data_IF_473783480871
#
_entry.id   IF_473783480871
#
_cell.length_a   1.000
_cell.length_b   1.000
_cell.length_c   1.000
_cell.angle_alpha   90.00
_cell.angle_beta   90.00
_cell.angle_gamma   90.00
#
_symmetry.space_group_name_H-M   'P 1'
#
loop_
_entity.id
_entity.type
_entity.pdbx_description
1 polymer ?
#
# COMPACT_ATOMS: atom_id res chain seq x y z
N UNK A 1 -31.61 -13.42 -61.83
CA UNK A 1 -32.50 -15.12 -61.15
C UNK A 1 -31.42 -16.61 -61.98
N UNK A 2 -30.95 -16.70 -60.61
CA UNK A 2 -29.86 -18.30 -60.90
C UNK A 2 -28.63 -18.00 -61.34
N UNK A 3 -27.66 -18.15 -60.72
CA UNK A 3 -26.99 -18.45 -59.74
C UNK A 3 -26.26 -18.32 -58.58
N UNK A 4 -26.75 -18.29 -57.79
CA UNK A 4 -25.88 -17.94 -56.12
C UNK A 4 -25.41 -19.65 -56.10
N UNK A 5 -24.63 -20.19 -56.24
CA UNK A 5 -24.14 -21.64 -55.95
C UNK A 5 -22.67 -22.17 -56.41
N UNK A 6 -22.26 -21.45 -55.42
CA UNK A 6 -20.25 -22.09 -56.27
C UNK A 6 -19.34 -21.42 -54.15
N UNK A 7 -20.45 -21.25 -53.18
CA UNK A 7 -19.55 -20.68 -51.99
C UNK A 7 -20.10 -20.73 -50.66
N UNK A 8 -20.59 -22.28 -50.63
CA UNK A 8 -21.16 -22.73 -49.72
C UNK A 8 -20.08 -24.29 -49.26
N UNK A 9 -19.50 -24.56 -49.71
CA UNK A 9 -19.12 -25.89 -50.14
C UNK A 9 -17.53 -25.91 -49.65
N UNK A 10 -17.31 -24.95 -49.18
CA UNK A 10 -15.22 -24.85 -48.48
C UNK A 10 -14.89 -24.79 -47.66
N UNK A 11 -15.90 -24.22 -46.39
CA UNK A 11 -16.28 -24.05 -45.49
C UNK A 11 -16.34 -25.10 -44.02
N UNK A 12 -17.05 -26.34 -44.58
CA UNK A 12 -16.87 -26.96 -43.68
C UNK A 12 -16.04 -28.33 -43.11
N UNK A 13 -14.86 -27.73 -44.03
CA UNK A 13 -13.63 -29.30 -43.68
C UNK A 13 -12.77 -28.81 -42.51
N UNK A 14 -12.56 -27.82 -42.12
CA UNK A 14 -11.91 -27.15 -41.42
C UNK A 14 -12.09 -26.92 -39.81
N UNK A 15 -13.25 -27.06 -39.32
CA UNK A 15 -13.66 -27.09 -38.43
C UNK A 15 -14.18 -28.76 -37.50
N UNK A 16 -13.43 -29.65 -37.73
CA UNK A 16 -14.03 -31.12 -37.58
C UNK A 16 -12.37 -31.73 -37.11
N UNK A 17 -11.33 -31.22 -37.53
CA UNK A 17 -10.05 -31.78 -37.35
C UNK A 17 -9.36 -30.74 -35.86
N UNK A 18 -9.77 -29.69 -35.94
CA UNK A 18 -9.56 -29.37 -34.61
C UNK A 18 -10.01 -29.37 -33.13
N UNK A 19 -11.10 -30.28 -33.00
CA UNK A 19 -11.50 -31.00 -31.63
C UNK A 19 -11.28 -32.09 -31.47
N UNK A 20 -10.93 -33.33 -32.74
CA UNK A 20 -10.64 -34.33 -32.59
C UNK A 20 -8.78 -34.62 -32.46
N UNK A 21 -8.37 -33.97 -32.35
CA UNK A 21 -7.11 -33.73 -31.69
C UNK A 21 -6.71 -33.18 -30.54
N UNK A 22 -7.81 -32.24 -30.05
CA UNK A 22 -7.69 -31.89 -28.78
C UNK A 22 -8.39 -33.01 -27.65
N UNK A 23 -9.29 -33.80 -27.92
CA UNK A 23 -9.46 -34.88 -27.00
C UNK A 23 -8.55 -36.27 -27.14
N UNK A 24 -8.06 -36.16 -28.26
CA UNK A 24 -7.37 -37.49 -28.48
C UNK A 24 -5.80 -36.76 -27.75
N UNK A 25 -4.98 -35.41 -27.56
CA UNK A 25 -4.27 -35.29 -27.03
C UNK A 25 -4.57 -35.62 -25.49
N UNK A 26 -5.83 -35.13 -24.64
CA UNK A 26 -5.56 -34.72 -23.29
C UNK A 26 -5.88 -36.46 -23.12
N UNK A 27 -6.27 -37.26 -23.79
CA UNK A 27 -6.13 -39.07 -23.23
C UNK A 27 -5.03 -39.44 -23.12
N UNK A 28 -4.36 -39.28 -24.30
CA UNK A 28 -2.79 -39.72 -24.15
C UNK A 28 -1.86 -39.08 -23.34
N UNK A 29 -2.18 -38.04 -22.68
CA UNK A 29 -1.05 -37.23 -22.09
C UNK A 29 -1.56 -37.82 -20.45
N UNK A 30 -3.18 -38.65 -20.10
CA UNK A 30 -3.95 -38.61 -18.86
C UNK A 30 -3.31 -41.03 -19.14
N UNK A 31 -3.21 -41.60 -19.98
CA UNK A 31 -2.35 -42.16 -20.18
C UNK A 31 -1.22 -42.51 -19.50
N UNK A 32 -0.32 -41.75 -20.10
CA UNK A 32 1.29 -41.55 -19.97
C UNK A 32 1.12 -41.47 -18.34
N UNK A 33 0.54 -40.58 -17.83
CA UNK A 33 0.48 -40.17 -16.05
C UNK A 33 0.34 -41.23 -15.38
N UNK A 34 -0.70 -42.21 -15.87
CA UNK A 34 -1.13 -43.31 -15.48
C UNK A 34 -0.11 -44.32 -15.23
N UNK A 35 0.50 -44.52 -16.21
CA UNK A 35 1.38 -45.19 -16.55
C UNK A 35 2.91 -45.05 -16.02
N UNK A 36 3.23 -43.46 -15.32
CA UNK A 36 4.15 -42.99 -15.24
C UNK A 36 4.52 -43.21 -13.27
N UNK A 37 2.92 -43.33 -12.61
CA UNK A 37 2.85 -43.48 -11.19
C UNK A 37 3.02 -44.53 -10.91
N UNK A 38 2.91 -46.03 -11.65
CA UNK A 38 3.53 -47.13 -11.75
C UNK A 38 5.30 -47.98 -11.58
N UNK A 39 5.54 -46.97 -12.09
CA UNK A 39 6.98 -47.62 -11.71
C UNK A 39 7.81 -45.76 -11.24
N UNK A 40 8.52 -46.54 -9.95
CA UNK A 40 9.39 -45.73 -9.03
C UNK A 40 8.72 -45.06 -7.92
N UNK A 41 9.06 -45.49 -6.66
CA UNK A 41 10.74 -46.24 -6.38
C UNK A 41 11.38 -45.36 -6.41
N UNK A 42 11.75 -44.85 -4.90
CA UNK A 42 13.00 -43.92 -4.36
C UNK A 42 14.18 -43.93 -4.75
N UNK A 43 14.84 -43.18 -5.09
CA UNK A 43 16.04 -42.56 -4.80
C UNK A 43 16.55 -41.19 -4.98
N UNK A 44 18.03 -40.99 -4.87
CA UNK A 44 18.46 -39.61 -4.37
C UNK A 44 19.16 -39.01 -5.30
N UNK A 45 19.59 -37.87 -5.23
CA UNK A 45 20.29 -36.85 -5.86
C UNK A 45 20.81 -37.20 -7.16
N UNK A 46 21.21 -36.23 -8.17
CA UNK A 46 22.20 -35.41 -9.08
C UNK A 46 21.62 -34.41 -10.00
N UNK A 47 22.90 -33.44 -9.82
CA UNK A 47 23.12 -32.01 -10.07
C UNK A 47 22.88 -32.00 -11.69
N UNK A 48 22.09 -31.36 -12.24
CA UNK A 48 21.91 -30.70 -13.57
C UNK A 48 21.55 -29.53 -13.83
N UNK A 49 22.08 -28.82 -14.49
CA UNK A 49 21.73 -27.11 -14.99
C UNK A 49 21.03 -26.95 -16.17
N UNK A 50 19.58 -26.91 -15.65
CA UNK A 50 18.35 -26.44 -16.43
C UNK A 50 19.23 -25.02 -17.05
N UNK A 51 18.63 -24.98 -18.69
CA UNK A 51 18.85 -24.04 -19.43
C UNK A 51 17.69 -23.19 -19.29
N UNK A 52 17.09 -22.19 -18.93
CA UNK A 52 15.88 -20.52 -18.63
C UNK A 52 15.56 -21.04 -20.40
N UNK A 53 14.23 -21.29 -20.44
CA UNK A 53 12.90 -21.01 -21.36
C UNK A 53 12.31 -20.02 -21.08
N UNK A 54 11.71 -19.05 -21.30
CA UNK A 54 11.00 -18.24 -21.09
C UNK A 54 9.15 -18.74 -20.43
N UNK A 55 8.90 -19.38 -19.26
CA UNK A 55 7.35 -19.47 -18.91
C UNK A 55 6.61 -18.63 -18.89
N UNK A 56 5.34 -19.11 -20.06
CA UNK A 56 4.16 -18.06 -19.51
C UNK A 56 3.81 -18.58 -18.29
N UNK A 57 3.14 -17.83 -17.43
CA UNK A 57 2.27 -17.93 -16.46
C UNK A 57 1.01 -18.82 -16.91
N UNK A 58 0.74 -20.13 -15.87
CA UNK A 58 -0.48 -20.73 -16.05
C UNK A 58 -1.08 -20.25 -14.84
N UNK A 59 -2.23 -19.36 -15.52
CA UNK A 59 -3.44 -18.97 -14.99
C UNK A 59 -3.97 -20.06 -14.73
N UNK A 60 -4.13 -20.53 -12.91
CA UNK A 60 -5.34 -21.45 -12.18
C UNK A 60 -6.93 -20.77 -13.29
N UNK A 61 -7.91 -21.34 -13.42
CA UNK A 61 -9.25 -21.04 -13.47
C UNK A 61 -10.09 -20.92 -11.81
N UNK A 62 -10.21 -19.50 -11.97
CA UNK A 62 -11.42 -19.48 -10.36
C UNK A 62 -12.52 -19.36 -10.62
N UNK A 63 -12.95 -20.48 -9.60
CA UNK A 63 -14.25 -20.76 -9.48
C UNK A 63 -15.00 -19.27 -8.74
N UNK A 64 -16.15 -18.58 -9.28
CA UNK A 64 -16.48 -17.60 -8.66
C UNK A 64 -17.24 -18.16 -7.06
N UNK A 65 -16.91 -16.49 -6.58
CA UNK A 65 -17.74 -16.78 -4.96
C UNK A 65 -19.32 -16.24 -4.90
N UNK A 66 -19.47 -17.25 -4.27
CA UNK A 66 -21.13 -16.95 -4.14
C UNK A 66 -21.09 -15.72 -3.13
N UNK A 67 -22.38 -14.87 -2.97
CA UNK A 67 -22.50 -13.75 -2.24
C UNK A 67 -23.17 -14.40 -0.53
N UNK A 68 -22.98 -13.42 0.29
CA UNK A 68 -22.65 -14.03 1.73
C UNK A 68 -23.92 -13.03 2.04
N UNK A 69 -24.91 -13.41 2.94
CA UNK A 69 -26.07 -12.90 3.11
C UNK A 69 -25.64 -12.57 4.77
N UNK A 70 -25.97 -11.37 5.41
CA UNK A 70 -25.76 -11.19 6.61
C UNK A 70 -27.15 -11.52 7.45
N UNK A 71 -27.03 -12.05 8.46
CA UNK A 71 -28.11 -12.34 9.68
C UNK A 71 -28.36 -11.25 10.34
N UNK A 72 -29.68 -10.88 10.03
CA UNK A 72 -30.09 -9.79 10.93
C UNK A 72 -30.97 -10.48 12.51
N UNK A 73 -29.89 -10.45 13.35
CA UNK A 73 -30.19 -10.61 14.86
C UNK A 73 -29.44 -9.80 15.30
N UNK A 74 -28.89 -8.64 16.01
CA UNK A 74 -28.61 -8.07 17.41
C UNK A 74 -28.55 -6.40 17.45
N UNK A 75 -29.30 -5.52 17.35
CA UNK A 75 -29.17 -4.33 17.92
C UNK A 75 -29.40 -4.18 18.92
N UNK A 76 -27.99 -3.56 19.66
CA UNK A 76 -28.26 -2.00 20.45
C UNK A 76 -26.60 -1.37 20.45
N UNK A 77 -25.98 -2.36 20.23
CA UNK A 77 -24.39 -1.24 20.52
C UNK A 77 -23.61 -0.63 19.30
N UNK A 78 -24.24 -0.66 17.79
CA UNK A 78 -23.46 -0.90 16.53
C UNK A 78 -23.68 0.61 16.26
N UNK A 79 -25.08 1.18 16.66
CA UNK A 79 -25.47 2.60 16.13
C UNK A 79 -24.73 3.86 16.52
N UNK A 80 -24.24 3.87 17.47
CA UNK A 80 -23.12 5.17 18.08
C UNK A 80 -22.04 4.83 17.48
N UNK A 81 -21.32 3.82 17.72
CA UNK A 81 -19.68 3.43 16.94
C UNK A 81 -19.65 3.45 15.46
N UNK A 82 -21.38 3.45 14.48
CA UNK A 82 -20.58 3.35 12.88
C UNK A 82 -21.18 4.83 12.79
N UNK A 83 -21.90 5.56 13.84
CA UNK A 83 -22.08 7.41 13.88
C UNK A 83 -21.28 8.00 14.28
N UNK A 84 -20.18 7.69 14.96
CA UNK A 84 -18.73 7.67 15.08
C UNK A 84 -17.80 8.22 14.58
N UNK A 85 -17.60 6.35 14.23
CA UNK A 85 -16.72 5.97 13.01
C UNK A 85 -16.80 6.94 12.05
N UNK A 86 -17.90 7.05 11.48
CA UNK A 86 -18.27 8.08 9.80
C UNK A 86 -18.25 9.33 9.91
N UNK A 87 -18.69 10.23 11.57
CA UNK A 87 -17.86 11.28 11.52
C UNK A 87 -16.40 11.84 11.61
N UNK A 88 -15.86 10.39 12.53
CA UNK A 88 -14.33 10.90 12.43
C UNK A 88 -13.93 10.55 11.07
N UNK A 89 -13.83 9.95 10.19
CA UNK A 89 -13.37 9.53 8.85
C UNK A 89 -13.64 10.49 8.03
N UNK A 90 -15.24 11.53 7.92
CA UNK A 90 -15.17 12.95 7.38
C UNK A 90 -14.25 13.78 8.31
N UNK A 91 -14.36 14.05 9.10
CA UNK A 91 -13.20 14.88 9.55
C UNK A 91 -11.60 14.40 9.07
N UNK A 92 -11.28 13.11 9.44
CA UNK A 92 -9.50 12.71 8.47
C UNK A 92 -9.57 13.04 7.13
N UNK A 93 -10.43 12.87 6.65
CA UNK A 93 -10.82 13.31 4.87
C UNK A 93 -11.42 14.36 4.59
N UNK A 94 -11.21 15.66 4.97
CA UNK A 94 -12.00 17.04 5.12
C UNK A 94 -11.94 17.30 3.95
N UNK A 95 -10.04 16.99 3.37
CA UNK A 95 -10.20 17.85 2.06
C UNK A 95 -10.05 16.59 1.21
N UNK A 96 -10.32 15.44 0.37
CA UNK A 96 -10.85 14.92 -0.24
C UNK A 96 -9.87 13.02 0.16
N UNK A 97 -10.03 12.40 -0.83
CA UNK A 97 -8.88 10.99 -1.00
C UNK A 97 -8.27 11.04 -1.82
N UNK A 98 -6.79 11.01 -1.73
CA UNK A 98 -5.86 10.87 -2.65
C UNK A 98 -6.18 9.52 -3.72
N UNK A 99 -6.62 8.86 -3.21
CA UNK A 99 -6.77 7.65 -4.47
C UNK A 99 -8.25 6.95 -3.91
N UNK A 100 -9.05 5.57 -4.33
CA UNK A 100 -9.89 4.87 -3.89
C UNK A 100 -9.51 3.28 -3.43
N UNK A 101 -8.06 2.85 -3.68
CA UNK A 101 -7.49 1.72 -3.75
C UNK A 101 -7.70 1.23 -2.84
N UNK A 102 -8.60 -0.01 -2.65
CA UNK A 102 -8.49 -0.75 -1.10
C UNK A 102 -8.18 0.01 0.25
N UNK A 103 -9.29 0.59 0.40
CA UNK A 103 -8.98 1.86 1.51
C UNK A 103 -9.97 0.95 2.56
N UNK A 104 -9.37 1.70 3.80
CA UNK A 104 -9.34 1.03 5.18
C UNK A 104 -9.69 1.92 6.01
N UNK A 105 -10.87 2.11 7.07
CA UNK A 105 -10.83 3.29 7.92
C UNK A 105 -10.51 2.68 9.23
N UNK A 106 -9.47 3.18 9.80
CA UNK A 106 -9.32 3.14 11.27
C UNK A 106 -9.86 3.56 12.08
N UNK A 107 -9.56 4.18 13.60
CA UNK A 107 -10.70 4.54 14.65
C UNK A 107 -9.83 6.28 14.28
N UNK A 108 -8.96 6.04 13.61
CA UNK A 108 -8.22 7.57 14.07
C UNK A 108 -7.29 7.66 13.05
N UNK A 109 -7.20 7.03 11.76
CA UNK A 109 -6.61 7.34 10.56
C UNK A 109 -7.27 6.17 9.38
N UNK A 110 -7.21 6.89 8.25
CA UNK A 110 -7.43 6.24 7.11
C UNK A 110 -5.94 5.79 6.27
N UNK A 111 -5.92 4.59 5.75
CA UNK A 111 -4.98 4.03 4.62
C UNK A 111 -5.64 3.47 3.68
N UNK A 112 -5.65 3.32 2.47
CA UNK A 112 -4.98 2.77 1.16
C UNK A 112 -4.15 1.94 1.30
N UNK A 113 -4.34 0.60 0.80
CA UNK A 113 -3.57 -0.32 0.73
C UNK A 113 -3.26 -1.63 -0.81
N UNK A 114 -1.93 -0.57 -0.89
CA UNK A 114 -1.35 -1.45 -2.36
C UNK A 114 -1.32 -3.01 -1.71
N UNK A 115 -2.02 -3.90 -2.78
CA UNK A 115 -1.93 -5.27 -3.06
C UNK A 115 -0.88 -5.86 -3.19
N UNK A 116 -0.13 -5.44 -4.40
CA UNK A 116 1.10 -5.50 -5.05
C UNK A 116 2.18 -5.43 -4.52
N UNK A 117 2.38 -4.28 -3.81
CA UNK A 117 3.45 -3.81 -2.93
C UNK A 117 3.39 -4.66 -1.35
N UNK A 118 2.14 -5.16 -0.92
CA UNK A 118 1.70 -5.47 0.56
C UNK A 118 2.40 -4.22 1.05
N UNK A 119 2.34 -2.83 1.20
CA UNK A 119 2.31 -1.74 1.67
C UNK A 119 1.40 -0.68 1.67
N UNK A 120 1.04 0.38 2.15
CA UNK A 120 0.24 1.25 1.88
C UNK A 120 0.21 2.45 0.84
N UNK A 121 -0.49 2.40 -0.16
CA UNK A 121 -0.45 3.50 -1.55
C UNK A 121 0.12 4.53 -0.55
N UNK A 122 -0.67 5.13 0.61
CA UNK A 122 -1.31 6.43 1.08
C UNK A 122 -1.82 5.92 2.91
N UNK A 123 -1.53 6.90 4.03
CA UNK A 123 -2.01 7.15 5.05
C UNK A 123 -2.73 8.43 5.18
N UNK A 124 -3.44 8.88 5.86
CA UNK A 124 -3.85 10.23 5.94
C UNK A 124 -4.59 10.37 7.54
N UNK A 125 -3.90 11.61 8.28
CA UNK A 125 -4.21 11.48 9.38
C UNK A 125 -4.52 12.99 9.62
N UNK A 126 -5.44 13.00 11.08
CA UNK A 126 -6.15 14.44 11.52
C UNK A 126 -5.96 14.95 12.52
N UNK A 127 -4.58 15.75 12.98
CA UNK A 127 -3.97 15.85 14.04
C UNK A 127 -4.33 17.11 14.83
N UNK A 128 -5.04 17.49 15.71
CA UNK A 128 -5.15 18.32 16.82
C UNK A 128 -4.12 18.40 18.20
N UNK A 129 -4.08 19.95 19.11
CA UNK A 129 -3.19 19.53 20.11
C UNK A 129 -3.97 18.43 20.77
N UNK A 130 -5.07 18.50 21.09
CA UNK A 130 -5.67 17.49 21.70
C UNK A 130 -5.62 16.19 21.28
N UNK A 131 -5.89 15.67 20.43
CA UNK A 131 -5.53 14.60 20.05
C UNK A 131 -4.06 13.98 20.08
N UNK A 132 -3.23 14.74 20.30
CA UNK A 132 -1.76 14.09 20.55
C UNK A 132 -1.67 14.35 22.15
N UNK A 133 -2.62 14.53 23.05
CA UNK A 133 -2.35 14.34 24.67
C UNK A 133 -2.99 12.86 24.32
N UNK A 134 -1.15 12.23 25.35
CA UNK A 134 -1.47 11.07 25.88
C UNK A 134 -2.41 10.98 26.98
N UNK A 135 -3.40 10.26 26.70
CA UNK A 135 -4.69 9.47 28.16
C UNK A 135 -3.39 8.78 28.82
N UNK A 136 -3.84 8.82 29.99
CA UNK A 136 -3.09 8.17 31.32
C UNK A 136 -3.26 6.83 30.93
N UNK A 137 -3.95 5.82 30.46
CA UNK A 137 -3.81 4.73 30.19
C UNK A 137 -2.86 4.14 28.86
N UNK A 138 -2.35 4.69 28.14
CA UNK A 138 -2.45 4.77 27.19
C UNK A 138 -0.60 4.05 27.24
N UNK A 139 -0.12 2.82 26.82
CA UNK A 139 1.40 2.06 26.68
C UNK A 139 1.28 1.85 25.34
N UNK A 140 2.36 2.18 24.75
CA UNK A 140 3.20 2.01 23.31
C UNK A 140 3.80 0.28 23.24
N UNK A 141 3.96 -0.18 24.92
CA UNK A 141 5.07 -1.08 24.85
C UNK A 141 4.17 -2.37 25.40
N UNK A 142 2.42 -2.11 25.29
CA UNK A 142 1.98 -3.13 25.04
C UNK A 142 1.02 -3.33 23.72
N UNK A 143 1.08 -2.78 22.41
CA UNK A 143 1.48 -3.07 21.03
C UNK A 143 1.83 -3.54 20.52
N UNK A 144 1.85 -5.10 19.68
CA UNK A 144 2.52 -5.56 19.28
C UNK A 144 1.98 -6.32 17.59
N UNK A 145 3.52 -5.62 16.41
CA UNK A 145 2.98 -5.43 15.70
C UNK A 145 2.33 -6.99 14.87
N UNK A 146 0.92 -6.94 14.28
CA UNK A 146 -0.09 -8.26 13.71
C UNK A 146 0.13 -7.39 12.40
N UNK A 147 -0.92 -8.89 11.44
CA UNK A 147 -0.84 -8.69 10.20
C UNK A 147 -2.62 -8.68 10.15
N UNK A 148 -2.47 -7.82 9.07
CA UNK A 148 -3.96 -7.03 9.32
C UNK A 148 -4.78 -8.27 8.66
N UNK A 149 -5.61 -9.22 9.14
CA UNK A 149 -6.36 -10.29 9.06
C UNK A 149 -7.18 -10.04 7.71
N UNK A 150 -7.84 -8.66 8.02
CA UNK A 150 -8.80 -8.08 7.07
C UNK A 150 -8.34 -7.97 5.43
N UNK A 151 -7.12 -7.99 5.36
CA UNK A 151 -6.53 -8.11 3.93
C UNK A 151 -6.36 -10.06 3.56
N UNK A 152 -6.92 -10.12 2.23
CA UNK A 152 -7.08 -11.96 1.84
C UNK A 152 -5.02 -12.12 1.79
N UNK A 153 -4.68 -13.18 2.34
CA UNK A 153 -3.69 -13.64 2.51
C UNK A 153 -2.47 -13.58 1.53
N UNK A 154 -3.32 -14.00 -0.13
CA UNK A 154 -2.08 -13.58 -0.69
C UNK A 154 -1.54 -12.10 -1.10
N UNK A 155 -1.99 -11.22 -0.70
CA UNK A 155 -1.80 -9.85 0.08
C UNK A 155 -1.43 -9.16 1.07
N UNK A 156 -1.27 -10.08 1.91
CA UNK A 156 -0.59 -9.93 3.34
C UNK A 156 0.65 -9.83 3.87
N UNK A 157 1.38 -8.65 3.90
CA UNK A 157 2.74 -8.93 4.93
C UNK A 157 2.47 -9.09 6.38
N UNK A 158 3.75 -10.10 6.40
CA UNK A 158 3.91 -10.88 7.93
C UNK A 158 4.89 -10.66 8.61
N UNK A 159 5.15 -10.78 9.92
CA UNK A 159 6.33 -10.09 10.59
C UNK A 159 7.15 -11.14 10.14
N UNK A 160 7.21 -11.57 9.65
CA UNK A 160 8.38 -13.33 8.75
C UNK A 160 9.18 -12.29 7.56
N UNK A 161 8.70 -11.80 6.87
CA UNK A 161 9.17 -11.16 5.80
C UNK A 161 10.16 -10.14 6.18
N UNK A 162 9.62 -9.17 7.44
CA UNK A 162 10.56 -8.16 7.92
C UNK A 162 11.39 -9.12 8.65
N UNK A 163 11.58 -10.11 9.52
CA UNK A 163 12.72 -10.70 9.95
C UNK A 163 13.84 -11.44 9.57
N UNK A 164 14.87 -10.32 9.92
CA UNK A 164 16.54 -10.80 9.21
C UNK A 164 16.63 -9.98 7.88
N UNK A 165 15.16 -8.97 7.78
CA UNK A 165 15.38 -8.17 5.91
C UNK A 165 16.70 -7.12 5.89
N UNK A 166 17.18 -6.55 7.43
CA UNK A 166 18.25 -5.35 7.43
C UNK A 166 17.17 -3.95 7.47
N UNK A 167 15.46 -4.29 7.44
CA UNK A 167 14.67 -3.09 7.56
C UNK A 167 13.86 -3.50 8.86
N UNK A 168 13.49 -2.17 9.46
CA UNK A 168 12.55 -1.94 10.19
C UNK A 168 10.68 -1.93 9.86
N UNK A 169 10.38 -2.28 10.40
CA UNK A 169 8.82 -2.12 10.55
C UNK A 169 8.49 -1.11 10.80
N UNK A 170 8.68 0.17 9.73
CA UNK A 170 8.53 1.47 9.72
C UNK A 170 6.72 2.03 9.58
N UNK A 171 6.68 2.38 10.62
CA UNK A 171 5.22 3.39 10.12
C UNK A 171 4.53 4.61 9.33
N UNK A 172 3.58 4.11 8.70
CA UNK A 172 3.28 5.37 8.26
C UNK A 172 2.07 6.12 8.69
N UNK A 173 0.80 5.74 9.09
CA UNK A 173 0.77 6.73 10.61
C UNK A 173 1.39 6.06 12.14
N UNK A 174 2.02 7.12 12.54
CA UNK A 174 3.17 7.06 13.44
C UNK A 174 1.98 6.81 14.87
N UNK A 175 2.37 5.82 15.92
CA UNK A 175 1.87 5.52 16.67
C UNK A 175 2.29 6.71 17.90
N UNK A 176 2.96 8.01 17.58
CA UNK A 176 3.44 8.97 18.40
C UNK A 176 1.99 10.03 17.67
N UNK A 177 1.53 9.59 16.94
CA UNK A 177 -0.05 10.54 16.77
C UNK A 177 -1.48 10.17 16.87
N UNK A 178 -1.30 9.19 17.54
CA UNK A 178 -2.43 8.74 17.86
C UNK A 178 -2.80 8.43 19.78
N UNK A 179 -2.14 8.94 20.33
CA UNK A 179 -2.11 8.75 21.96
C UNK A 179 -3.22 8.81 23.11
N UNK A 180 -4.46 9.26 22.33
CA UNK A 180 -5.37 9.60 22.88
C UNK A 180 -6.07 8.40 23.89
N UNK A 181 -6.12 6.60 22.32
CA UNK A 181 -6.88 5.62 22.94
C UNK A 181 -5.57 4.81 22.72
N UNK A 182 -5.65 3.85 23.41
CA UNK A 182 -4.65 2.30 23.69
C UNK A 182 -5.30 1.46 22.77
N UNK A 183 -6.39 1.92 22.18
CA UNK A 183 -6.82 1.06 20.73
C UNK A 183 -6.24 1.58 19.43
N UNK A 184 -5.82 3.00 19.45
CA UNK A 184 -5.83 3.66 18.64
C UNK A 184 -4.30 3.43 18.01
N UNK A 185 -3.45 3.23 19.27
CA UNK A 185 -2.12 3.48 18.93
C UNK A 185 -2.15 1.63 18.80
N UNK A 186 -3.16 1.00 19.07
CA UNK A 186 -2.61 -0.43 18.69
C UNK A 186 -3.01 -0.95 16.91
N UNK A 187 -3.93 0.20 16.34
CA UNK A 187 -4.07 0.02 15.04
C UNK A 187 -2.88 0.34 14.60
N UNK A 188 -2.20 1.68 14.70
CA UNK A 188 -1.20 1.42 13.73
C UNK A 188 -0.16 0.64 13.66
N UNK A 189 0.21 -0.44 14.53
CA UNK A 189 0.97 -1.66 14.54
C UNK A 189 0.34 -2.61 13.86
N UNK A 190 -0.94 -2.24 13.10
CA UNK A 190 -0.99 -3.34 12.09
C UNK A 190 -0.01 -2.95 10.92
N UNK A 191 0.43 -4.63 9.96
CA UNK A 191 1.86 -4.38 9.25
C UNK A 191 0.83 -3.52 7.93
N UNK A 192 -0.60 -3.53 7.64
CA UNK A 192 -0.98 -2.50 6.43
C UNK A 192 -0.47 -1.23 6.84
N UNK A 193 -0.15 -0.73 7.93
CA UNK A 193 0.67 0.68 7.85
C UNK A 193 2.05 0.77 8.20
N UNK A 194 2.53 -0.48 7.82
CA UNK A 194 4.06 -0.31 7.82
C UNK A 194 5.05 -1.18 6.33
N UNK A 195 5.43 0.08 6.28
CA UNK A 195 6.58 -0.30 4.65
C UNK A 195 8.06 -0.51 5.46
N UNK A 196 8.87 -1.22 4.70
CA UNK A 196 10.43 -1.80 5.16
C UNK A 196 11.32 -0.38 4.86
N UNK A 197 11.19 0.06 6.21
CA UNK A 197 12.43 1.45 6.17
C UNK A 197 13.73 1.05 6.54
N UNK A 198 14.70 1.65 6.60
CA UNK A 198 16.10 1.82 6.69
C UNK A 198 16.18 2.10 8.70
N UNK A 199 16.48 1.42 9.41
CA UNK A 199 16.38 1.79 10.50
C UNK A 199 17.29 3.03 11.30
N UNK A 200 18.63 3.10 11.42
CA UNK A 200 19.44 3.69 12.04
C UNK A 200 19.61 4.78 10.67
N UNK A 201 19.92 6.32 11.20
CA UNK A 201 19.90 7.18 10.15
C UNK A 201 18.44 7.69 9.56
N UNK A 202 17.68 6.54 9.03
CA UNK A 202 16.37 7.15 8.99
C UNK A 202 15.29 7.36 9.75
N UNK A 203 14.53 5.66 10.10
CA UNK A 203 13.42 5.04 11.06
C UNK A 203 13.32 5.98 12.29
N UNK A 204 14.47 5.68 12.75
CA UNK A 204 14.77 5.94 14.36
C UNK A 204 14.84 7.47 14.34
N UNK A 205 15.35 7.92 13.56
CA UNK A 205 16.26 8.89 13.34
C UNK A 205 15.38 10.36 12.67
N UNK A 206 16.19 10.89 11.26
CA UNK A 206 15.68 11.61 10.50
C UNK A 206 14.49 11.52 10.12
N UNK A 207 13.55 10.41 10.01
CA UNK A 207 12.30 10.16 9.51
C UNK A 207 11.61 10.98 10.89
N UNK A 208 11.56 10.09 12.13
CA UNK A 208 11.13 10.55 13.52
C UNK A 208 10.97 12.32 13.68
N UNK A 209 12.18 12.88 13.27
CA UNK A 209 12.54 14.38 13.05
C UNK A 209 11.60 14.89 12.99
N UNK A 210 11.31 14.35 11.38
CA UNK A 210 10.26 14.58 10.28
C UNK A 210 8.42 14.22 11.38
N UNK A 211 8.26 13.23 11.51
CA UNK A 211 7.14 13.21 12.41
C UNK A 211 7.16 14.06 13.78
N UNK A 212 8.04 14.12 14.46
CA UNK A 212 8.22 15.45 15.40
C UNK A 212 8.12 16.57 15.35
N UNK A 213 8.41 17.03 13.74
CA UNK A 213 8.05 18.24 13.31
C UNK A 213 7.00 18.19 13.23
N UNK A 214 6.16 17.45 12.45
CA UNK A 214 4.33 17.46 11.95
C UNK A 214 3.50 17.63 12.97
N UNK A 215 4.06 16.62 14.25
CA UNK A 215 3.50 17.15 15.76
C UNK A 215 3.42 18.15 16.27
N UNK A 216 4.52 19.01 15.77
CA UNK A 216 4.72 20.32 16.81
C UNK A 216 3.97 21.57 16.12
N UNK A 217 3.74 21.13 14.87
CA UNK A 217 3.00 22.38 14.21
C UNK A 217 1.33 22.50 14.44
N UNK A 218 0.79 21.07 15.85
CA UNK A 218 0.02 21.52 16.29
C UNK A 218 0.03 22.45 17.26
N UNK A 219 1.21 22.89 17.63
CA UNK A 219 1.40 24.19 18.40
C UNK A 219 1.16 25.80 18.16
N UNK A 220 1.03 25.47 16.42
CA UNK A 220 0.84 26.54 15.49
C UNK A 220 -0.44 26.87 14.74
N UNK A 221 -0.75 25.74 14.22
CA UNK A 221 -2.50 25.47 13.39
C UNK A 221 -3.26 24.77 14.94
N UNK A 222 -4.37 24.53 14.28
CA UNK A 222 -5.61 24.20 15.25
C UNK A 222 -5.71 23.02 14.27
N UNK A 223 -5.78 22.50 13.44
CA UNK A 223 -6.44 21.65 12.42
C UNK A 223 -4.45 20.98 11.73
N UNK A 224 -4.08 19.87 11.65
CA UNK A 224 -3.12 19.56 10.79
C UNK A 224 -3.26 18.40 10.15
N UNK A 225 -3.56 18.25 9.12
CA UNK A 225 -4.14 17.04 8.31
C UNK A 225 -2.44 16.56 7.56
N UNK A 226 -2.30 15.37 7.97
CA UNK A 226 -0.81 15.09 7.06
C UNK A 226 -1.32 13.55 6.16
N UNK A 227 -0.72 13.62 5.04
CA UNK A 227 -0.62 12.33 3.98
C UNK A 227 0.38 11.80 4.15
N UNK A 228 0.51 10.74 4.51
CA UNK A 228 2.13 9.97 4.12
C UNK A 228 2.06 8.78 3.13
N UNK A 229 3.14 8.37 2.66
CA UNK A 229 3.01 7.37 1.47
C UNK A 229 4.41 6.81 0.80
N UNK A 230 4.77 5.85 0.01
CA UNK A 230 6.05 5.88 -0.30
C UNK A 230 5.73 6.01 -1.55
N UNK A 231 7.25 6.35 -2.12
CA UNK A 231 7.32 6.32 -3.56
C UNK A 231 8.61 5.23 -4.11
N UNK A 232 8.54 5.30 -5.44
CA UNK A 232 9.06 4.47 -6.01
C UNK A 232 9.60 5.28 -7.44
N UNK A 233 11.04 6.11 -7.22
CA UNK A 233 11.49 6.75 -8.12
C UNK A 233 12.31 6.60 -9.22
N UNK A 234 11.99 6.79 -10.42
CA UNK A 234 13.27 6.32 -11.14
C UNK A 234 14.54 6.71 -11.34
N UNK A 235 15.54 6.42 -11.56
CA UNK A 235 16.76 6.87 -11.73
C UNK A 235 17.45 6.92 -12.93
N UNK A 236 18.19 7.26 -13.62
CA UNK A 236 19.06 7.52 -14.29
C UNK A 236 20.41 6.35 -14.71
N UNK A 237 19.79 5.07 -15.18
CA UNK A 237 21.47 4.24 -15.41
C UNK A 237 22.53 4.79 -16.54
N UNK A 238 23.68 4.14 -16.47
CA UNK A 238 24.67 4.59 -17.49
C UNK A 238 24.53 4.36 -18.93
N UNK A 239 23.57 3.24 -18.99
CA UNK A 239 23.10 3.39 -20.42
C UNK A 239 22.28 4.81 -21.07
N UNK A 240 22.15 5.65 -20.06
CA UNK A 240 21.57 6.77 -20.50
C UNK A 240 19.23 6.49 -20.25
N UNK A 241 19.13 5.23 -19.98
CA UNK A 241 17.61 4.87 -19.45
C UNK A 241 16.77 5.16 -18.35
N UNK A 242 16.22 5.39 -18.08
CA UNK A 242 15.66 5.59 -16.54
C UNK A 242 15.06 4.16 -15.83
N UNK A 243 15.53 3.87 -14.69
CA UNK A 243 14.51 2.42 -14.32
C UNK A 243 14.43 3.11 -13.18
N UNK A 244 12.71 2.24 -12.72
CA UNK A 244 12.67 1.99 -11.36
C UNK A 244 12.91 0.51 -10.70
N UNK A 245 13.78 0.60 -10.01
CA UNK A 245 14.59 -0.24 -9.10
C UNK A 245 14.30 -0.37 -7.21
N UNK A 246 13.36 -1.41 -7.03
CA UNK A 246 13.40 -1.79 -5.59
C UNK A 246 13.86 -2.88 -5.22
N UNK A 247 14.32 -3.24 -3.87
CA UNK A 247 14.21 -4.39 -3.61
C UNK A 247 12.66 -4.87 -2.82
N UNK A 248 12.19 -6.23 -2.70
CA UNK A 248 11.33 -7.14 -2.16
C UNK A 248 11.82 -7.61 -1.17
N UNK A 249 11.40 -8.00 0.16
CA UNK A 249 11.50 -8.37 1.15
C UNK A 249 10.80 -9.97 1.67
N UNK A 250 11.02 -10.81 1.75
CA UNK A 250 10.30 -11.75 2.79
C UNK A 250 9.79 -12.73 1.63
N UNK A 251 8.84 -14.17 1.70
CA UNK A 251 8.19 -14.70 0.84
C UNK A 251 7.02 -14.11 0.37
N UNK A 252 6.95 -13.18 0.80
CA UNK A 252 5.16 -12.49 0.32
C UNK A 252 5.40 -10.82 -0.78
N UNK A 253 7.22 -11.05 -1.02
CA UNK A 253 7.66 -9.83 -2.08
C UNK A 253 6.95 -8.45 -1.48
N UNK A 254 7.23 -8.46 -0.16
CA UNK A 254 6.94 -6.73 0.15
C UNK A 254 8.23 -5.60 -0.35
N UNK A 255 7.77 -4.88 -1.07
CA UNK A 255 7.97 -4.17 -1.28
C UNK A 255 8.60 -2.86 -0.32
N UNK A 256 10.08 -2.19 -0.98
CA UNK A 256 11.02 -1.49 -0.31
C UNK A 256 11.16 -0.35 -1.07
N UNK A 257 10.31 0.66 -0.04
CA UNK A 257 9.90 1.83 -1.02
C UNK A 257 11.59 2.83 -1.29
N UNK A 258 11.22 3.47 -2.38
CA UNK A 258 12.98 4.31 -2.20
C UNK A 258 13.30 5.75 -1.54
N UNK A 259 11.87 5.84 -1.36
CA UNK A 259 11.84 7.43 -0.47
C UNK A 259 10.21 7.33 0.15
N UNK A 260 10.30 8.15 0.76
CA UNK A 260 8.63 8.15 1.18
C UNK A 260 8.43 9.49 1.45
N UNK A 261 7.52 10.05 1.59
CA UNK A 261 6.75 11.56 1.31
C UNK A 261 5.71 11.46 2.65
N UNK A 262 5.59 13.37 3.27
CA UNK A 262 4.77 13.43 4.04
C UNK A 262 3.99 15.15 3.20
N UNK A 263 2.91 15.14 3.20
CA UNK A 263 2.47 16.37 2.49
C UNK A 263 1.37 16.82 3.86
N UNK A 264 1.79 18.21 4.16
CA UNK A 264 0.80 18.66 5.73
C UNK A 264 -0.08 20.05 5.16
N UNK A 265 -0.97 19.54 5.75
CA UNK A 265 -2.30 20.91 5.55
C UNK A 265 -1.76 21.38 6.92
N UNK A 266 -1.71 22.54 7.57
CA UNK A 266 -1.81 23.36 8.50
C UNK A 266 -3.44 24.27 8.55
N UNK A 267 -4.54 24.31 9.42
CA UNK A 267 -5.05 25.30 9.58
C UNK A 267 -4.97 26.35 10.58
N UNK A 268 -4.39 27.92 10.28
CA UNK A 268 -4.72 28.61 11.15
C UNK A 268 -5.77 29.12 11.85
N UNK A 269 -5.53 29.78 13.25
CA UNK A 269 -6.79 30.61 14.12
C UNK A 269 -7.78 31.46 13.42
N UNK A 270 -7.27 31.90 11.91
CA UNK A 270 -7.59 32.71 11.31
C UNK A 270 -8.30 32.37 9.70
N UNK A 271 -8.03 30.78 9.43
CA UNK A 271 -9.15 30.15 8.52
C UNK A 271 -8.22 30.34 7.37
N UNK A 272 -7.25 30.23 7.47
CA UNK A 272 -6.10 30.41 6.54
C UNK A 272 -5.49 29.06 6.39
N UNK A 273 -4.72 28.58 5.20
CA UNK A 273 -3.79 27.67 5.13
C UNK A 273 -2.33 27.25 4.78
N UNK A 274 -1.68 27.00 5.00
CA UNK A 274 0.08 26.49 4.88
C UNK A 274 -0.05 24.92 4.62
N UNK A 275 1.10 24.75 3.63
CA UNK A 275 1.61 23.79 3.02
C UNK A 275 2.75 23.62 3.01
N UNK A 276 2.84 22.24 3.63
CA UNK A 276 4.40 21.58 3.56
C UNK A 276 4.37 20.27 3.16
N UNK A 277 5.61 20.22 2.27
CA UNK A 277 5.86 18.97 1.27
C UNK A 277 6.85 18.16 1.26
N UNK A 278 7.22 17.28 1.71
CA UNK A 278 8.68 16.85 2.07
C UNK A 278 8.82 15.01 1.03
N UNK A 279 9.78 15.08 0.45
CA UNK A 279 10.31 13.79 -0.07
C UNK A 279 11.64 13.42 0.83
N UNK A 280 11.82 12.25 1.34
CA UNK A 280 13.14 12.06 2.12
C UNK A 280 13.39 10.60 1.54
N UNK A 281 14.47 9.92 0.87
CA UNK A 281 15.59 8.92 0.47
C UNK A 281 15.02 7.29 1.83
N UNK A 282 14.79 6.22 1.72
CA UNK A 282 14.58 5.37 1.97
C UNK A 282 16.03 4.83 2.56
N UNK A 283 17.32 5.31 3.25
CA UNK A 283 18.84 5.77 3.41
C UNK A 283 19.27 6.22 4.58
N UNK A 284 20.20 5.80 5.02
CA UNK A 284 20.76 6.43 5.81
C UNK A 284 20.61 8.21 5.79
N UNK A 285 20.66 9.00 6.72
CA UNK A 285 20.46 10.38 6.50
C UNK A 285 21.59 10.89 7.52
N UNK A 286 22.33 11.93 7.75
CA UNK A 286 22.88 12.44 8.57
C UNK A 286 22.61 13.57 9.19
N UNK A 287 22.45 13.74 10.52
CA UNK A 287 21.78 14.59 11.49
C UNK A 287 21.69 15.75 11.28
N UNK A 288 22.87 16.27 10.77
CA UNK A 288 23.01 18.04 10.60
C UNK A 288 21.79 18.07 8.86
N UNK A 289 22.08 17.35 8.79
CA UNK A 289 21.29 18.03 7.09
C UNK A 289 19.42 18.37 7.90
N UNK A 290 19.35 19.68 7.57
CA UNK A 290 18.24 20.03 8.38
C UNK A 290 16.74 19.39 7.40
N UNK A 291 15.25 19.19 7.91
CA UNK A 291 14.09 18.85 7.20
C UNK A 291 13.90 19.87 5.81
N UNK A 292 13.83 20.95 5.99
CA UNK A 292 14.21 21.80 4.88
C UNK A 292 14.95 21.54 3.35
N UNK A 293 15.82 20.85 3.51
CA UNK A 293 16.46 20.40 2.56
C UNK A 293 15.45 19.42 1.67
N UNK A 294 14.73 18.52 2.11
CA UNK A 294 13.66 17.99 2.07
C UNK A 294 12.39 18.20 1.49
N UNK A 295 12.39 19.32 1.44
CA UNK A 295 10.84 19.98 1.02
C UNK A 295 10.97 19.99 -0.77
N UNK A 296 9.60 19.59 -1.12
CA UNK A 296 9.55 19.88 -2.34
C UNK A 296 8.56 20.79 -2.83
N UNK A 297 8.30 20.76 -4.42
CA UNK A 297 6.72 21.07 -4.74
C UNK A 297 5.65 20.20 -4.46
N UNK A 298 4.32 20.17 -3.51
CA UNK A 298 3.50 18.94 -3.89
C UNK A 298 3.06 18.46 -4.81
N UNK A 299 3.06 19.56 -5.97
CA UNK A 299 2.97 18.94 -7.50
C UNK A 299 4.16 17.79 -7.99
N UNK A 300 5.42 17.68 -7.54
CA UNK A 300 5.96 16.78 -7.96
C UNK A 300 5.78 15.31 -6.80
N UNK A 301 4.90 15.12 -5.92
CA UNK A 301 4.57 14.08 -4.73
C UNK A 301 3.50 13.78 -5.93
N UNK A 302 3.07 14.55 -6.28
CA UNK A 302 1.15 14.30 -6.94
C UNK A 302 1.79 13.24 -8.56
N UNK A 303 2.38 13.87 -9.18
CA UNK A 303 2.98 13.09 -10.57
C UNK A 303 3.86 11.85 -9.89
N UNK A 304 4.90 11.75 -8.69
CA UNK A 304 5.22 10.57 -8.75
C UNK A 304 5.05 9.31 -7.94
N UNK A 305 3.83 9.62 -6.69
CA UNK A 305 2.89 8.60 -6.64
C UNK A 305 1.59 8.42 -7.27
N UNK A 306 1.14 9.07 -7.97
CA UNK A 306 -0.01 8.97 -9.07
C UNK A 306 -1.48 8.91 -8.06
N UNK A 307 -1.31 10.81 -7.67
CA UNK A 307 -2.27 10.55 -6.22
C UNK A 307 -2.44 12.13 -6.64
N UNK A 308 -3.48 12.97 -5.86
CA UNK A 308 -3.98 14.20 -5.70
C UNK A 308 -4.18 14.32 -4.58
N UNK A 309 -3.46 15.06 -3.79
CA UNK A 309 -3.49 15.54 -2.09
C UNK A 309 -4.10 17.13 -2.28
N UNK A 310 -5.09 16.74 -1.34
CA UNK A 310 -6.20 18.02 -0.43
C UNK A 310 -6.69 18.73 -1.86
N UNK A 311 -7.60 17.79 -2.89
CA UNK A 311 -8.10 18.35 -4.15
C UNK A 311 -9.11 19.14 -3.71
N UNK A 312 -9.83 18.98 -2.83
CA UNK A 312 -10.50 19.78 -2.12
C UNK A 312 -10.68 21.22 -1.81
N UNK A 313 -9.19 21.18 -1.66
CA UNK A 313 -8.76 22.59 -1.11
C UNK A 313 -8.19 23.42 -2.23
N UNK A 314 -8.90 24.29 -2.48
CA UNK A 314 -8.26 25.37 -3.89
C UNK A 314 -6.85 25.92 -3.27
N UNK A 315 -5.94 25.87 -4.34
CA UNK A 315 -4.77 26.32 -4.14
C UNK A 315 -4.53 27.83 -3.82
N UNK A 316 -5.69 28.29 -4.35
CA UNK A 316 -6.34 29.66 -3.36
C UNK A 316 -6.15 30.21 -2.36
N UNK A 317 -6.42 29.46 -2.01
CA UNK A 317 -6.76 29.37 -0.23
C UNK A 317 -5.35 29.27 0.36
N UNK A 318 -3.99 28.34 0.00
CA UNK A 318 -2.94 28.41 0.52
C UNK A 318 -2.78 30.20 0.32
N UNK A 319 -1.52 30.19 1.92
CA UNK A 319 -0.82 31.65 1.91
C UNK A 319 0.29 31.23 1.66
N UNK A 320 0.72 29.89 2.71
CA UNK A 320 2.04 29.85 1.82
C UNK A 320 2.45 27.94 1.38
N UNK A 321 3.79 27.66 0.97
CA UNK A 321 3.79 26.60 0.25
C UNK A 321 5.15 26.37 0.95
N UNK A 322 5.60 25.48 1.43
CA UNK A 322 7.19 25.33 2.36
C UNK A 322 7.55 26.83 2.51
N UNK A 323 7.21 27.32 3.31
CA UNK A 323 7.29 28.38 4.08
C UNK A 323 7.16 30.08 3.10
N UNK A 324 7.41 29.98 1.77
CA UNK A 324 6.93 30.51 1.10
C UNK A 324 5.62 30.96 0.38
N UNK A 325 5.31 32.48 0.31
CA UNK A 325 4.08 33.23 -0.22
C UNK A 325 3.77 32.68 -1.12
N UNK A 326 2.65 32.46 -1.06
CA UNK A 326 1.73 31.78 -2.81
C UNK A 326 1.54 33.17 -3.40
#
# INVERSE_FOLDING_TARGET
MKYATSIVLKLSAIATASIGGWYAGQNYERIQQLNNDKNKGVDIFSCSSFKSKPGIPLFGTVSAATPFIPDENNNSKMGSKFSSSSSRTAEIMKYGFPGLDSVRIFDDFVLSYDRRNRVAHWVFEHLTKESLCRSADVDRSKSTFKSDETIHPFFRSSNSDYKGSGFDRGHMAAAGNHQSSQDYVHQTFTLSNIAPQVGAGFNRDSWNRLETHVRKLTKVYTDVHVCTGPLYLAKKEKDGKKYVKYEVIGSNHVAVPTHFFKIVVGETKDSKYEMEAYVMPNAPIDDSIPLTSFQVPPESIERAAGLLFFDKLSRSRLIKINGKKV
#
